data_IF_719704801004
#
_entry.id   IF_719704801004
#
_cell.length_a   1.000
_cell.length_b   1.000
_cell.length_c   1.000
_cell.angle_alpha   90.00
_cell.angle_beta   90.00
_cell.angle_gamma   90.00
#
_symmetry.space_group_name_H-M   'P 1'
#
loop_
_entity.id
_entity.type
_entity.pdbx_description
1 polymer ?
#
# COMPACT_ATOMS: atom_id res chain seq x y z
N UNK A 1 20.53 14.92 -0.98
CA UNK A 1 19.09 15.87 -1.75
C UNK A 1 17.66 15.02 -0.94
N UNK A 2 16.78 15.94 -0.34
CA UNK A 2 15.64 15.54 0.06
C UNK A 2 15.22 15.07 -1.02
N UNK A 3 15.05 15.12 -2.15
CA UNK A 3 13.99 13.96 -2.90
C UNK A 3 15.00 12.65 -3.13
N UNK A 4 16.50 12.59 -2.73
CA UNK A 4 16.94 11.37 -2.71
C UNK A 4 16.53 10.56 -1.35
N UNK A 5 16.77 11.08 -0.33
CA UNK A 5 16.26 10.87 1.02
C UNK A 5 14.59 9.97 1.18
N UNK A 6 13.57 10.87 -0.09
CA UNK A 6 12.81 10.73 -0.07
C UNK A 6 12.48 9.45 -0.72
N UNK A 7 13.46 8.98 -2.38
CA UNK A 7 13.11 8.38 -2.80
C UNK A 7 13.59 6.33 -1.87
N UNK A 8 14.57 6.93 -1.20
CA UNK A 8 15.24 5.81 -0.24
C UNK A 8 13.96 5.08 0.55
N UNK A 9 13.15 6.30 1.43
CA UNK A 9 12.36 5.97 2.07
C UNK A 9 11.02 5.31 1.64
N UNK A 10 10.61 5.27 0.70
CA UNK A 10 9.51 4.74 -0.49
C UNK A 10 9.83 3.29 -0.85
N UNK A 11 11.48 3.36 -1.38
CA UNK A 11 12.07 2.15 -1.43
C UNK A 11 11.70 1.42 -0.36
N UNK A 12 12.32 1.45 0.25
CA UNK A 12 12.37 0.53 1.78
C UNK A 12 10.61 0.43 2.24
N UNK A 13 9.80 1.09 2.04
CA UNK A 13 8.43 0.85 2.12
C UNK A 13 7.68 0.14 1.32
N UNK A 14 8.26 -0.39 -0.12
CA UNK A 14 8.07 -1.27 -1.05
C UNK A 14 8.42 -2.41 -0.29
N UNK A 15 10.00 -2.70 -0.04
CA UNK A 15 10.11 -3.75 0.38
C UNK A 15 9.53 -4.44 2.01
N UNK A 16 8.74 -3.50 2.89
CA UNK A 16 8.07 -3.53 3.71
C UNK A 16 6.72 -4.15 3.24
N UNK A 17 6.56 -3.41 2.60
CA UNK A 17 5.13 -4.02 1.82
C UNK A 17 4.85 -4.99 1.39
N UNK A 18 6.14 -5.94 0.45
CA UNK A 18 6.35 -7.15 -0.20
C UNK A 18 6.30 -8.15 1.30
N UNK A 19 7.10 -7.91 2.31
CA UNK A 19 7.50 -8.92 3.13
C UNK A 19 6.17 -9.01 3.81
N UNK A 20 5.35 -7.87 4.01
CA UNK A 20 3.61 -8.20 4.44
C UNK A 20 2.86 -8.96 3.88
N UNK A 21 2.70 -8.66 2.52
CA UNK A 21 1.97 -9.14 1.49
C UNK A 21 2.46 -10.57 1.55
N UNK A 22 3.61 -10.72 1.81
CA UNK A 22 4.09 -12.51 1.37
C UNK A 22 3.19 -13.36 2.85
N UNK A 23 2.81 -12.68 3.98
CA UNK A 23 2.70 -13.18 5.30
C UNK A 23 1.25 -12.91 5.73
N UNK A 24 0.31 -11.71 4.56
CA UNK A 24 -1.06 -11.49 4.90
C UNK A 24 -1.96 -12.98 4.94
N UNK A 25 -1.82 -13.38 4.19
CA UNK A 25 -2.08 -15.34 3.39
C UNK A 25 -2.22 -16.19 4.76
N UNK A 26 -1.31 -16.06 6.21
CA UNK A 26 -1.17 -16.78 6.96
C UNK A 26 -2.27 -16.09 8.15
N UNK A 27 -2.54 -15.06 8.03
CA UNK A 27 -3.25 -14.57 9.22
C UNK A 27 -4.44 -15.21 9.30
N UNK A 28 -4.93 -15.15 10.45
CA UNK A 28 -6.71 -15.31 10.81
C UNK A 28 -7.79 -14.98 9.69
N UNK A 29 -8.86 -15.55 9.36
CA UNK A 29 -9.48 -14.93 8.49
C UNK A 29 -10.49 -13.64 8.72
N UNK A 30 -10.97 -13.85 10.49
CA UNK A 30 -11.59 -12.17 11.08
C UNK A 30 -10.61 -10.73 10.86
N UNK A 31 -9.51 -10.89 10.82
CA UNK A 31 -8.39 -9.86 10.73
C UNK A 31 -8.25 -9.56 9.21
N UNK A 32 -7.84 -11.06 8.51
CA UNK A 32 -7.16 -10.95 6.97
C UNK A 32 -7.44 -10.14 5.94
N UNK A 33 -8.84 -9.89 5.97
CA UNK A 33 -9.29 -9.15 5.19
C UNK A 33 -9.39 -7.57 5.05
N UNK A 34 -9.20 -6.79 6.65
CA UNK A 34 -8.74 -5.76 6.74
C UNK A 34 -7.08 -5.29 7.03
N UNK A 35 -6.49 -5.95 7.18
CA UNK A 35 -5.17 -5.88 6.89
C UNK A 35 -4.70 -5.79 5.58
N UNK A 36 -5.25 -6.60 4.71
CA UNK A 36 -5.29 -6.64 2.71
C UNK A 36 -5.79 -5.18 2.54
N UNK A 37 -6.86 -4.93 3.00
CA UNK A 37 -7.00 -3.56 2.46
C UNK A 37 -6.30 -2.15 3.40
N UNK A 38 -5.80 -2.17 4.25
CA UNK A 38 -5.21 -1.48 4.66
C UNK A 38 -3.29 -1.06 3.97
N UNK A 39 -3.00 -2.72 3.81
CA UNK A 39 -1.36 -2.90 2.42
C UNK A 39 -2.10 -2.00 1.31
N UNK A 40 -3.18 -2.53 0.50
CA UNK A 40 -3.36 -1.72 -0.24
C UNK A 40 -3.69 -0.36 -0.24
N UNK A 41 -4.18 0.44 0.67
CA UNK A 41 -3.91 1.74 0.94
C UNK A 41 -2.85 2.36 1.15
N UNK A 42 -2.03 1.67 1.81
CA UNK A 42 -0.17 2.02 1.70
C UNK A 42 0.72 1.78 0.82
N UNK A 43 0.18 1.17 0.27
CA UNK A 43 0.95 0.81 -1.29
C UNK A 43 0.44 1.58 -1.97
N UNK A 44 -0.65 2.12 -2.50
CA UNK A 44 -1.38 3.04 -3.07
C UNK A 44 -1.06 4.68 -3.02
N UNK A 45 -0.47 5.03 -1.60
CA UNK A 45 -0.36 5.77 -0.83
C UNK A 45 1.61 6.10 -1.15
N UNK A 46 2.19 5.20 -1.64
CA UNK A 46 3.49 5.08 -1.84
C UNK A 46 3.95 5.53 -2.94
N UNK A 47 2.87 4.66 -4.18
CA UNK A 47 2.73 5.34 -5.04
C UNK A 47 2.48 6.53 -5.96
N UNK A 48 1.44 7.23 -5.18
CA UNK A 48 1.06 8.36 -5.26
C UNK A 48 2.52 9.44 -4.84
N UNK A 49 3.20 8.88 -3.70
CA UNK A 49 3.96 9.95 -3.37
C UNK A 49 5.55 9.85 -4.62
N UNK A 50 4.91 8.88 -5.05
CA UNK A 50 6.41 9.06 -5.60
C UNK A 50 6.26 9.71 -7.24
N UNK A 51 4.72 9.57 -7.60
CA UNK A 51 4.01 10.75 -8.84
C UNK A 51 3.89 11.94 -8.31
N UNK A 52 3.91 12.28 -7.20
CA UNK A 52 4.07 14.05 -6.53
C UNK A 52 4.91 14.51 -5.93
N UNK A 53 5.37 15.64 -6.20
CA UNK A 53 6.51 16.37 -5.84
C UNK A 53 5.95 17.38 -5.03
N UNK A 54 4.72 17.90 -4.94
CA UNK A 54 3.97 18.55 -4.27
C UNK A 54 4.34 18.71 -2.27
N UNK A 55 4.20 20.37 -2.16
CA UNK A 55 4.57 19.79 -0.29
C UNK A 55 3.82 19.85 0.35
N UNK A 56 2.52 18.99 -0.75
CA UNK A 56 0.51 18.97 0.00
C UNK A 56 0.71 18.33 1.13
N UNK A 57 -0.40 17.83 1.46
CA UNK A 57 -0.69 16.33 1.67
C UNK A 57 -1.14 15.64 0.98
N UNK A 58 -0.80 14.56 0.15
CA UNK A 58 -0.83 13.49 -0.47
C UNK A 58 -1.90 12.36 0.00
N UNK A 59 -2.86 12.24 -0.63
CA UNK A 59 -4.14 11.33 0.16
C UNK A 59 -4.40 10.55 -1.34
N UNK A 60 -5.06 9.31 -0.68
CA UNK A 60 -5.76 7.94 -1.74
C UNK A 60 -6.96 9.03 -1.74
N UNK A 61 -7.51 8.75 -3.08
CA UNK A 61 -8.74 9.31 -3.01
C UNK A 61 -9.94 8.38 -3.45
N UNK A 62 -11.29 8.59 -2.40
CA UNK A 62 -12.21 7.79 -1.99
C UNK A 62 -12.41 6.44 -2.83
N UNK A 63 -12.48 7.33 -4.32
CA UNK A 63 -12.72 5.87 -5.21
C UNK A 63 -12.26 4.64 -5.41
N UNK A 64 -10.61 5.12 -5.00
CA UNK A 64 -9.32 4.15 -4.86
C UNK A 64 -9.99 3.54 -3.72
N UNK A 65 -10.28 4.27 -2.55
CA UNK A 65 -10.21 3.44 -0.84
C UNK A 65 -11.36 2.27 -1.32
N UNK A 66 -12.16 2.90 -1.93
CA UNK A 66 -13.18 1.89 -2.08
C UNK A 66 -13.01 0.41 -3.08
N UNK A 67 -12.24 0.84 -3.79
CA UNK A 67 -11.84 -0.45 -5.09
C UNK A 67 -11.13 -0.99 -4.03
N UNK A 68 -10.03 -0.58 -3.67
CA UNK A 68 -9.26 -1.36 -2.95
C UNK A 68 -9.58 -2.33 -1.92
N UNK A 69 -10.12 -1.92 -0.79
CA UNK A 69 -11.75 -2.45 0.06
C UNK A 69 -12.11 -3.33 -0.09
N UNK A 70 -12.90 -3.51 -1.23
CA UNK A 70 -14.07 -4.31 -2.29
C UNK A 70 -12.55 -5.72 -2.68
N UNK A 71 -11.69 -5.40 -2.88
CA UNK A 71 -10.59 -6.11 -3.44
C UNK A 71 -10.57 -7.18 -2.53
N UNK A 72 -10.66 -6.07 -1.16
CA UNK A 72 -9.73 -7.17 -0.35
C UNK A 72 -11.25 -8.07 0.67
N UNK A 73 -12.14 -7.59 0.17
CA UNK A 73 -13.40 -8.57 0.79
C UNK A 73 -13.49 -9.64 -0.26
N UNK A 74 -13.30 -9.27 -1.32
CA UNK A 74 -13.22 -10.21 -2.14
C UNK A 74 -12.41 -11.85 -2.25
N UNK A 75 -11.53 -11.49 -1.22
CA UNK A 75 -10.60 -12.54 -0.79
C UNK A 75 -8.98 -12.72 -1.96
N UNK A 76 -9.03 -11.26 -2.55
CA UNK A 76 -7.82 -11.27 -3.07
C UNK A 76 -6.49 -11.14 -2.54
N UNK A 77 -5.39 -11.74 -2.51
CA UNK A 77 -4.51 -11.70 -1.77
C UNK A 77 -3.75 -10.09 -1.90
N UNK A 78 -3.10 -9.32 -1.16
CA UNK A 78 -2.16 -8.26 -1.32
C UNK A 78 -1.24 -8.15 -2.34
N UNK A 79 -1.54 -6.60 -3.31
CA UNK A 79 -0.37 -6.71 -3.95
C UNK A 79 0.86 -6.55 -3.81
N UNK A 80 1.91 -7.05 -4.16
CA UNK A 80 3.48 -5.89 -4.27
C UNK A 80 3.20 -5.61 -5.15
N UNK A 81 4.44 -4.83 -4.68
CA UNK A 81 5.09 -3.80 -5.39
C UNK A 81 5.97 -3.87 -6.72
N UNK A 82 5.00 -3.37 -7.99
CA UNK A 82 5.94 -3.72 -9.24
C UNK A 82 7.21 -3.05 -8.86
N UNK A 83 8.32 -3.40 -9.01
CA UNK A 83 9.24 -2.61 -8.73
C UNK A 83 10.07 -2.45 -9.90
#
# INVERSE_FOLDING_TARGET
DDDGRRAEVLDRIDHDLDAAAAVIPSLPEDCRRAVTAAHGLFAELAKRLRDDHSTGRVSVPRPVKARIAARAFAGRSPRRSDS
#
